data_IF_151952503315
#
_entry.id   IF_151952503315
#
_cell.length_a   1.000
_cell.length_b   1.000
_cell.length_c   1.000
_cell.angle_alpha   90.00
_cell.angle_beta   90.00
_cell.angle_gamma   90.00
#
_symmetry.space_group_name_H-M   'P 1'
#
loop_
_entity.id
_entity.type
_entity.pdbx_description
1 polymer ?
#
# COMPACT_ATOMS: atom_id res chain seq x y z
N UNK A 1 -23.20 24.75 40.66
CA UNK A 1 -22.77 25.54 39.08
C UNK A 1 -21.67 25.10 38.45
N UNK A 2 -20.49 25.57 39.26
CA UNK A 2 -19.56 24.90 38.75
C UNK A 2 -19.20 23.35 38.59
N UNK A 3 -19.66 22.47 39.17
CA UNK A 3 -18.58 21.02 38.82
C UNK A 3 -18.69 20.57 37.26
N UNK A 4 -20.53 20.72 37.03
CA UNK A 4 -20.84 20.49 35.60
C UNK A 4 -19.66 21.18 34.35
N UNK A 5 -19.48 22.32 34.79
CA UNK A 5 -18.16 22.97 33.49
C UNK A 5 -16.75 22.32 34.05
N UNK A 6 -16.42 21.86 34.97
CA UNK A 6 -15.64 20.56 35.26
C UNK A 6 -15.55 19.46 34.45
N UNK A 7 -16.93 18.86 34.64
CA UNK A 7 -17.01 17.23 34.05
C UNK A 7 -17.43 17.33 32.41
N UNK A 8 -17.20 18.44 31.78
CA UNK A 8 -17.35 18.90 30.46
C UNK A 8 -16.00 19.57 29.66
N UNK A 9 -14.94 19.79 30.55
CA UNK A 9 -13.77 20.36 29.73
C UNK A 9 -12.94 19.07 30.21
N UNK A 10 -12.92 18.28 30.42
CA UNK A 10 -12.74 16.87 30.71
C UNK A 10 -13.15 16.11 29.51
N UNK A 11 -13.95 16.25 29.20
CA UNK A 11 -14.62 15.09 28.52
C UNK A 11 -13.95 15.69 26.42
N UNK A 12 -14.12 17.08 26.72
CA UNK A 12 -13.25 17.54 25.70
C UNK A 12 -12.29 17.53 25.62
N UNK A 13 -11.25 17.26 26.64
CA UNK A 13 -9.99 17.29 26.04
C UNK A 13 -9.59 15.36 26.18
N UNK A 14 -10.57 14.35 26.47
CA UNK A 14 -10.18 13.51 26.03
C UNK A 14 -10.82 12.74 24.64
N UNK A 15 -11.86 13.38 24.29
CA UNK A 15 -12.02 13.37 22.61
C UNK A 15 -10.99 14.05 21.94
N UNK A 16 -10.42 14.92 22.28
CA UNK A 16 -9.07 15.58 21.57
C UNK A 16 -8.14 14.43 21.96
N UNK A 17 -7.92 13.59 22.62
CA UNK A 17 -6.84 12.66 22.65
C UNK A 17 -7.14 11.31 21.97
N UNK A 18 -8.23 10.95 21.73
CA UNK A 18 -9.12 9.98 20.47
C UNK A 18 -8.60 10.68 19.46
N UNK A 19 -9.31 11.54 19.20
CA UNK A 19 -8.99 12.28 17.80
C UNK A 19 -7.33 11.51 16.97
N UNK A 20 -6.60 12.58 18.22
CA UNK A 20 -5.34 12.23 18.11
C UNK A 20 -4.81 10.95 17.82
N UNK A 21 -5.17 9.77 18.16
CA UNK A 21 -4.69 8.94 18.44
C UNK A 21 -5.23 8.19 17.05
N UNK A 22 -6.85 8.20 16.35
CA UNK A 22 -7.22 7.87 15.38
C UNK A 22 -6.16 8.62 13.78
N UNK A 23 -5.90 9.92 13.93
CA UNK A 23 -4.81 9.98 13.51
C UNK A 23 -3.42 9.71 13.32
N UNK A 24 -3.00 8.86 14.00
CA UNK A 24 -2.28 8.31 14.31
C UNK A 24 -1.84 6.90 13.88
N UNK A 25 -3.00 6.68 12.89
CA UNK A 25 -3.16 5.59 12.01
C UNK A 25 -2.91 6.62 10.68
N UNK A 26 -1.93 7.47 10.67
CA UNK A 26 -1.20 7.97 9.53
C UNK A 26 0.28 6.81 9.39
N UNK A 27 -0.59 6.05 8.37
CA UNK A 27 -0.33 4.71 7.53
C UNK A 27 2.04 5.27 7.11
N UNK A 28 2.09 4.74 8.70
CA UNK A 28 3.90 4.59 8.39
C UNK A 28 4.23 4.11 7.61
N UNK A 29 4.03 4.21 6.16
CA UNK A 29 4.78 3.56 5.23
C UNK A 29 6.30 4.00 4.84
N UNK A 30 6.98 4.09 6.23
CA UNK A 30 7.97 4.47 6.55
C UNK A 30 9.00 3.27 6.58
N UNK A 31 8.38 2.05 6.15
CA UNK A 31 9.37 0.70 6.17
C UNK A 31 9.22 0.36 4.45
N UNK A 32 9.76 1.16 3.45
CA UNK A 32 10.03 0.74 2.45
C UNK A 32 10.53 -0.57 2.33
N UNK A 33 9.27 -1.57 2.31
CA UNK A 33 9.92 -3.11 2.18
C UNK A 33 9.93 -3.04 1.13
N UNK A 34 11.52 -3.38 0.41
CA UNK A 34 11.70 -3.55 -0.80
C UNK A 34 11.97 -5.00 -0.71
N UNK A 35 10.97 -6.00 -1.79
CA UNK A 35 10.90 -4.72 -3.07
C UNK A 35 9.28 -4.43 -3.19
N UNK A 36 9.46 -2.73 -3.24
CA UNK A 36 8.28 -2.00 -3.30
C UNK A 36 7.12 -2.03 -4.73
N UNK A 37 6.15 -2.25 -4.60
CA UNK A 37 5.67 -2.08 -5.63
C UNK A 37 4.59 -0.63 -6.22
N UNK A 38 5.15 -0.71 -7.22
CA UNK A 38 5.10 0.44 -7.87
C UNK A 38 4.09 0.57 -8.70
N UNK A 39 3.48 -0.18 -9.39
CA UNK A 39 1.79 -0.31 -9.86
C UNK A 39 2.18 -1.28 -10.89
N UNK A 40 1.13 -1.65 -11.60
CA UNK A 40 0.89 -2.94 -12.60
C UNK A 40 1.33 -2.96 -13.89
N UNK A 41 2.06 -4.10 -14.72
CA UNK A 41 2.34 -4.31 -15.80
C UNK A 41 1.00 -4.34 -17.09
N UNK A 42 1.53 -4.62 -18.25
CA UNK A 42 0.46 -4.88 -19.32
C UNK A 42 -0.49 -6.05 -19.15
N UNK A 43 -1.57 -5.66 -19.16
CA UNK A 43 -2.83 -6.98 -18.90
C UNK A 43 -2.19 -8.32 -19.98
N UNK A 44 -3.17 -9.19 -19.14
CA UNK A 44 -2.75 -10.50 -20.22
C UNK A 44 -1.25 -11.24 -20.22
N UNK A 45 -0.31 -10.15 -19.60
CA UNK A 45 1.15 -10.75 -19.66
C UNK A 45 1.07 -11.98 -18.85
N UNK A 46 0.12 -11.97 -17.98
CA UNK A 46 -0.07 -13.06 -17.44
C UNK A 46 -1.09 -13.86 -17.36
N UNK A 47 -0.67 -15.44 -17.74
CA UNK A 47 -1.52 -16.64 -17.80
C UNK A 47 -1.37 -17.23 -16.43
N UNK A 48 -2.35 -18.43 -16.35
CA UNK A 48 -2.11 -20.20 -15.92
C UNK A 48 -0.84 -20.71 -16.48
N UNK A 49 0.17 -20.90 -15.75
CA UNK A 49 1.11 -21.91 -16.76
C UNK A 49 2.16 -20.97 -17.57
N UNK A 50 2.36 -19.70 -17.10
CA UNK A 50 2.96 -18.95 -18.25
C UNK A 50 4.33 -18.71 -16.90
N UNK A 51 5.26 -18.34 -18.06
CA UNK A 51 6.65 -17.51 -16.93
C UNK A 51 6.15 -15.86 -16.33
N UNK A 52 7.05 -15.39 -15.84
CA UNK A 52 6.95 -14.24 -15.17
C UNK A 52 7.87 -13.62 -16.44
N UNK A 53 8.60 -13.76 -17.17
CA UNK A 53 9.30 -13.22 -18.28
C UNK A 53 8.48 -12.27 -18.74
N UNK A 54 7.58 -12.36 -19.54
CA UNK A 54 6.32 -11.05 -20.09
C UNK A 54 6.36 -10.12 -19.07
N UNK A 55 5.65 -10.43 -18.06
CA UNK A 55 4.99 -9.38 -16.81
C UNK A 55 6.92 -8.62 -16.74
N UNK A 56 7.96 -9.13 -16.45
CA UNK A 56 9.12 -8.26 -16.10
C UNK A 56 10.09 -7.91 -17.41
N UNK A 57 9.40 -8.11 -18.78
CA UNK A 57 9.63 -6.99 -19.92
C UNK A 57 8.68 -6.21 -19.81
N UNK A 58 7.53 -6.28 -19.75
CA UNK A 58 6.03 -4.97 -19.65
C UNK A 58 7.08 -4.34 -18.49
N UNK A 59 7.13 -4.56 -17.31
CA UNK A 59 7.53 -3.54 -15.69
C UNK A 59 8.78 -2.97 -16.65
N UNK A 60 9.60 -3.49 -17.33
CA UNK A 60 11.03 -2.88 -17.74
C UNK A 60 10.35 -1.91 -18.47
N UNK A 61 9.72 -1.94 -19.46
CA UNK A 61 9.14 -1.05 -20.85
C UNK A 61 8.71 -0.15 -19.82
N UNK A 62 7.38 -0.38 -19.42
CA UNK A 62 6.46 0.56 -18.61
C UNK A 62 7.00 1.72 -17.67
N UNK A 63 7.86 1.60 -16.87
CA UNK A 63 8.28 2.12 -15.58
C UNK A 63 10.30 2.24 -15.83
N UNK A 64 10.92 1.42 -15.61
CA UNK A 64 12.87 1.44 -15.92
C UNK A 64 13.14 -0.12 -15.80
N UNK A 65 14.25 0.11 -16.71
CA UNK A 65 14.65 -1.36 -17.62
C UNK A 65 15.51 -2.12 -15.61
N UNK A 66 15.27 -1.46 -14.48
CA UNK A 66 15.59 -1.97 -13.51
C UNK A 66 14.48 -2.68 -12.61
N UNK A 67 13.51 -2.41 -13.15
CA UNK A 67 12.27 -2.99 -12.10
C UNK A 67 12.01 -4.37 -12.33
N UNK A 68 11.11 -5.06 -12.02
CA UNK A 68 11.16 -6.53 -11.98
C UNK A 68 9.50 -6.91 -11.39
N UNK A 69 9.59 -7.43 -12.78
CA UNK A 69 7.96 -7.68 -13.01
C UNK A 69 7.57 -9.23 -12.69
N UNK A 70 6.69 -9.14 -11.55
CA UNK A 70 5.94 -10.98 -10.86
C UNK A 70 4.80 -11.05 -11.50
N UNK A 71 4.60 -12.33 -11.79
CA UNK A 71 3.01 -12.45 -11.67
C UNK A 71 2.56 -13.21 -10.42
N UNK A 72 1.45 -12.18 -9.76
CA UNK A 72 1.01 -12.51 -8.41
C UNK A 72 -0.57 -12.84 -8.72
N UNK A 73 -1.04 -14.04 -8.16
CA UNK A 73 -2.36 -14.47 -8.03
C UNK A 73 -3.24 -13.47 -6.86
N UNK A 74 -4.41 -13.06 -7.66
CA UNK A 74 -4.92 -12.12 -6.90
C UNK A 74 -6.65 -12.71 -7.09
N UNK A 75 -8.08 -12.26 -6.92
CA UNK A 75 -9.06 -12.57 -6.35
C UNK A 75 -9.49 -12.62 -7.90
N UNK A 76 -9.29 -11.77 -8.71
CA UNK A 76 -9.96 -12.12 -10.03
C UNK A 76 -8.55 -12.83 -11.17
N UNK A 77 -7.72 -13.43 -10.71
CA UNK A 77 -6.73 -14.50 -11.45
C UNK A 77 -5.26 -13.87 -11.58
N UNK A 78 -4.48 -13.95 -12.51
CA UNK A 78 -3.11 -13.69 -12.18
C UNK A 78 -2.77 -12.32 -13.18
N UNK A 79 -2.59 -11.36 -11.64
CA UNK A 79 -2.06 -9.95 -12.51
C UNK A 79 -0.24 -9.96 -12.20
N UNK A 80 -0.17 -8.77 -13.49
CA UNK A 80 1.63 -8.52 -13.26
C UNK A 80 1.87 -7.30 -12.47
N UNK A 81 2.42 -7.48 -11.88
CA UNK A 81 2.91 -6.78 -10.53
C UNK A 81 4.45 -6.19 -10.71
N UNK A 82 4.38 -4.53 -10.63
CA UNK A 82 5.76 -4.24 -11.02
C UNK A 82 6.48 -3.53 -9.88
N UNK A 83 8.13 -4.23 -9.79
CA UNK A 83 8.67 -3.50 -8.28
C UNK A 83 9.50 -2.91 -8.60
N UNK A 84 9.97 -1.71 -7.55
CA UNK A 84 11.32 -2.02 -7.61
C UNK A 84 12.02 -2.11 -6.53
N UNK A 85 13.14 -2.94 -7.11
CA UNK A 85 14.04 -3.47 -6.51
C UNK A 85 14.83 -2.95 -5.53
N UNK A 86 15.96 -3.72 -4.87
CA UNK A 86 16.61 -3.25 -3.73
C UNK A 86 17.77 -3.28 -5.07
#
# INVERSE_FOLDING_TARGET
MAKIFIKTLCLSALMMFLLFVSCGLLKVNGQSSCPELVGEGAENTCSEGSSDIPCDVSCKLLFTITHVGLCKPEDNGLHCHCYIPC
#
